data_IF_649481582497
#
_entry.id   IF_649481582497
#
_cell.length_a   1.000
_cell.length_b   1.000
_cell.length_c   1.000
_cell.angle_alpha   90.00
_cell.angle_beta   90.00
_cell.angle_gamma   90.00
#
_symmetry.space_group_name_H-M   'P 1'
#
loop_
_entity.id
_entity.type
_entity.pdbx_description
1 polymer ?
#
# COMPACT_ATOMS: atom_id res chain seq x y z
N UNK A 1 -28.14 17.67 23.68
CA UNK A 1 -27.33 16.61 23.89
C UNK A 1 -27.48 15.69 22.96
N UNK A 2 -28.75 15.43 22.41
CA UNK A 2 -29.14 14.30 21.18
C UNK A 2 -28.58 15.10 19.85
N UNK A 3 -28.34 16.03 19.81
CA UNK A 3 -27.88 16.61 18.15
C UNK A 3 -26.07 16.00 18.53
N UNK A 4 -25.32 16.38 19.32
CA UNK A 4 -23.83 16.53 19.84
C UNK A 4 -23.82 14.41 19.57
N UNK A 5 -24.80 14.00 20.18
CA UNK A 5 -24.81 12.06 20.05
C UNK A 5 -24.98 11.64 18.12
N UNK A 6 -25.54 12.80 17.51
CA UNK A 6 -26.47 11.98 16.63
C UNK A 6 -24.71 12.61 15.48
N UNK A 7 -24.14 13.60 15.53
CA UNK A 7 -23.37 14.06 14.64
C UNK A 7 -21.92 13.29 15.08
N UNK A 8 -21.56 12.97 16.40
CA UNK A 8 -20.65 11.82 16.78
C UNK A 8 -20.57 10.77 15.99
N UNK A 9 -22.09 10.03 16.73
CA UNK A 9 -22.59 8.79 15.61
C UNK A 9 -22.57 9.12 14.34
N UNK A 10 -22.84 10.15 12.96
CA UNK A 10 -22.25 9.97 11.43
C UNK A 10 -21.27 10.24 11.34
N UNK A 11 -20.38 10.75 12.29
CA UNK A 11 -18.44 11.07 12.49
C UNK A 11 -17.99 9.71 12.22
N UNK A 12 -18.60 8.33 13.65
CA UNK A 12 -17.85 7.40 13.39
C UNK A 12 -18.20 6.42 12.34
N UNK A 13 -19.54 6.66 11.80
CA UNK A 13 -19.80 5.86 10.49
C UNK A 13 -18.89 5.70 9.37
N UNK A 14 -19.03 7.46 9.37
CA UNK A 14 -18.30 7.51 7.92
C UNK A 14 -16.99 7.24 8.26
N UNK A 15 -16.36 7.99 9.37
CA UNK A 15 -14.64 7.42 9.34
C UNK A 15 -14.73 5.78 9.57
N UNK A 16 -15.73 5.02 10.67
CA UNK A 16 -15.49 3.86 10.64
C UNK A 16 -15.53 2.91 8.78
N UNK A 17 -16.30 3.43 7.74
CA UNK A 17 -16.27 2.78 6.71
C UNK A 17 -15.19 3.06 5.38
N UNK A 18 -14.27 4.04 5.99
CA UNK A 18 -12.93 4.03 5.21
C UNK A 18 -12.48 2.82 5.15
N UNK A 19 -11.98 1.80 6.17
CA UNK A 19 -11.27 0.53 5.86
C UNK A 19 -11.55 -0.40 4.97
N UNK A 20 -13.30 0.01 5.30
CA UNK A 20 -13.85 -1.56 4.69
C UNK A 20 -14.41 -1.32 3.30
N UNK A 21 -14.54 -0.07 3.02
CA UNK A 21 -14.59 0.56 1.50
C UNK A 21 -12.85 0.67 0.56
N UNK A 22 -12.14 0.72 1.25
CA UNK A 22 -10.70 0.47 0.74
C UNK A 22 -10.40 -0.82 0.37
N UNK A 23 -10.64 -1.54 1.71
CA UNK A 23 -10.49 -3.22 1.13
C UNK A 23 -11.30 -3.96 0.21
N UNK A 24 -12.58 -3.53 0.05
CA UNK A 24 -12.97 -3.76 -1.06
C UNK A 24 -12.92 -3.13 -2.38
N UNK A 25 -12.57 -1.69 -2.44
CA UNK A 25 -11.45 -1.29 -3.31
C UNK A 25 -10.65 -2.20 -4.22
N UNK A 26 -9.70 -2.50 -3.05
CA UNK A 26 -8.30 -3.12 -3.53
C UNK A 26 -9.07 -4.47 -3.82
N UNK A 27 -9.53 -5.27 -3.50
CA UNK A 27 -10.24 -6.79 -3.89
C UNK A 27 -10.46 -6.58 -5.42
N UNK A 28 -11.60 -5.04 -5.69
CA UNK A 28 -12.14 -5.29 -6.65
C UNK A 28 -10.68 -4.89 -7.90
N UNK A 29 -9.78 -4.23 -7.79
CA UNK A 29 -8.34 -3.42 -8.67
C UNK A 29 -8.22 -5.10 -8.71
N UNK A 30 -7.82 -5.59 -7.83
CA UNK A 30 -6.48 -7.30 -8.11
C UNK A 30 -7.86 -7.86 -8.89
N UNK A 31 -8.66 -7.62 -8.51
CA UNK A 31 -10.16 -9.00 -9.71
C UNK A 31 -9.93 -8.19 -11.25
N UNK A 32 -9.66 -7.27 -10.68
CA UNK A 32 -9.74 -6.58 -12.70
C UNK A 32 -8.31 -6.65 -13.09
N UNK A 33 -7.19 -7.08 -12.43
CA UNK A 33 -6.12 -7.15 -12.73
C UNK A 33 -5.47 -8.98 -12.76
N UNK A 34 -6.47 -9.62 -12.87
CA UNK A 34 -6.40 -11.60 -12.29
C UNK A 34 -5.25 -11.90 -13.38
N UNK A 35 -5.48 -10.99 -15.06
CA UNK A 35 -5.19 -11.33 -16.19
C UNK A 35 -3.74 -10.78 -16.25
N UNK A 36 -3.14 -9.57 -15.31
CA UNK A 36 -2.07 -8.56 -15.58
C UNK A 36 -1.39 -9.16 -14.53
N UNK A 37 -0.22 -9.58 -14.54
CA UNK A 37 0.95 -10.01 -14.14
C UNK A 37 1.28 -8.88 -13.75
N UNK A 38 1.59 -7.86 -14.84
CA UNK A 38 2.71 -6.56 -14.36
C UNK A 38 1.72 -5.50 -13.38
N UNK A 39 0.70 -5.16 -13.64
CA UNK A 39 -0.50 -4.42 -13.14
C UNK A 39 -0.58 -4.91 -11.51
N UNK A 40 -0.44 -6.19 -11.03
CA UNK A 40 -0.48 -7.20 -9.90
C UNK A 40 1.22 -6.82 -8.82
N UNK A 41 1.86 -6.87 -9.68
CA UNK A 41 3.47 -6.72 -9.60
C UNK A 41 3.27 -5.04 -8.52
N UNK A 42 2.39 -3.78 -9.95
CA UNK A 42 2.39 -2.75 -9.08
C UNK A 42 1.13 -2.30 -7.76
N UNK A 43 0.42 -2.86 -8.24
CA UNK A 43 -0.67 -3.15 -7.34
C UNK A 43 -0.09 -3.16 -5.92
N UNK A 44 0.79 -4.46 -5.91
CA UNK A 44 1.86 -5.10 -4.16
C UNK A 44 2.95 -4.23 -3.90
N UNK A 45 3.40 -3.07 -5.07
CA UNK A 45 4.54 -2.22 -4.52
C UNK A 45 3.69 -1.16 -4.30
N UNK A 46 2.87 -0.19 -4.97
CA UNK A 46 1.76 0.92 -3.99
C UNK A 46 1.88 0.37 -2.70
N UNK A 47 1.48 -0.95 -2.50
CA UNK A 47 0.52 -1.48 -1.29
C UNK A 47 1.98 -0.93 -0.07
N UNK A 48 3.00 -1.58 -0.79
CA UNK A 48 4.11 -1.65 0.39
C UNK A 48 4.85 0.31 0.59
N UNK A 49 4.73 0.60 -0.46
CA UNK A 49 5.32 1.87 -0.95
C UNK A 49 4.25 2.90 0.33
N UNK A 50 2.41 2.90 0.42
CA UNK A 50 1.96 3.58 1.75
C UNK A 50 2.41 2.94 2.70
N UNK A 51 2.84 2.02 3.10
CA UNK A 51 2.78 1.09 4.12
C UNK A 51 4.18 1.92 4.86
N UNK A 52 5.27 1.51 4.11
CA UNK A 52 6.65 2.66 4.09
C UNK A 52 6.04 4.21 4.75
N UNK A 53 5.64 4.75 4.08
CA UNK A 53 5.58 6.16 3.92
C UNK A 53 4.83 6.31 5.22
N UNK A 54 3.82 5.30 6.31
CA UNK A 54 3.41 5.10 7.81
C UNK A 54 4.61 4.79 8.58
N UNK A 55 5.33 4.41 8.30
CA UNK A 55 7.02 3.89 8.84
C UNK A 55 7.71 5.51 8.75
N UNK A 56 7.23 6.55 7.81
CA UNK A 56 8.23 7.58 7.69
C UNK A 56 9.27 7.53 6.46
N UNK A 57 9.08 6.38 5.49
CA UNK A 57 10.17 6.17 4.28
C UNK A 57 9.66 6.30 3.35
N UNK A 58 8.31 7.65 3.15
CA UNK A 58 7.80 7.75 2.02
C UNK A 58 9.07 8.09 0.95
N UNK A 59 8.72 7.61 -0.46
CA UNK A 59 9.57 7.85 -1.80
C UNK A 59 9.68 9.50 -1.87
N UNK A 60 10.87 9.71 -2.47
CA UNK A 60 11.17 10.88 -3.33
C UNK A 60 10.32 11.09 -4.75
N UNK A 61 10.10 12.21 -4.81
CA UNK A 61 9.28 12.79 -6.13
C UNK A 61 9.45 12.16 -7.42
N UNK A 62 11.11 12.07 -7.42
CA UNK A 62 11.90 10.94 -8.79
C UNK A 62 12.78 10.11 -8.10
N UNK A 63 12.40 9.25 -7.10
CA UNK A 63 13.02 8.01 -6.92
C UNK A 63 12.52 6.90 -7.45
N UNK A 64 13.36 6.46 -8.17
CA UNK A 64 12.83 4.98 -8.61
C UNK A 64 12.90 4.14 -7.54
N UNK A 65 12.08 2.81 -7.65
CA UNK A 65 11.76 1.44 -6.88
C UNK A 65 13.20 0.77 -6.32
N UNK A 66 14.48 0.64 -7.30
CA UNK A 66 15.46 0.78 -6.65
C UNK A 66 16.51 1.41 -5.99
N UNK A 67 16.21 2.45 -6.11
CA UNK A 67 16.53 3.84 -5.24
C UNK A 67 16.25 3.73 -4.33
N UNK A 68 14.59 3.64 -3.77
CA UNK A 68 14.09 3.52 -2.65
C UNK A 68 14.45 2.59 -1.47
N UNK A 69 14.42 1.17 -2.18
CA UNK A 69 14.23 -0.55 -1.83
C UNK A 69 16.12 -0.19 -0.83
N UNK A 70 17.40 0.98 -1.55
CA UNK A 70 18.24 0.87 -1.34
C UNK A 70 18.29 1.81 0.12
N UNK A 71 18.03 3.12 -0.29
CA UNK A 71 17.37 4.45 1.01
C UNK A 71 17.17 3.72 2.16
N UNK A 72 15.65 2.52 1.70
CA UNK A 72 15.37 2.08 2.88
C UNK A 72 16.27 1.12 3.71
N UNK A 73 16.73 0.02 2.89
CA UNK A 73 17.35 -0.69 3.79
C UNK A 73 18.73 -0.05 4.35
N UNK A 74 19.46 0.60 3.71
CA UNK A 74 20.72 1.67 4.75
C UNK A 74 19.80 2.49 5.89
N UNK A 75 18.64 2.84 6.05
CA UNK A 75 17.56 3.29 7.03
C UNK A 75 17.20 2.74 8.13
N UNK A 76 16.65 1.63 7.56
CA UNK A 76 15.97 0.16 8.48
C UNK A 76 15.84 -0.82 7.80
N UNK A 77 16.50 -1.81 7.50
CA UNK A 77 16.62 -2.95 7.44
C UNK A 77 15.75 -4.22 7.78
N UNK A 78 15.34 -3.81 8.28
CA UNK A 78 13.77 -4.38 9.42
C UNK A 78 12.73 -4.22 8.34
N UNK A 79 12.57 -3.53 7.58
CA UNK A 79 11.11 -3.36 7.03
C UNK A 79 10.79 -4.64 6.27
N UNK A 80 11.46 -5.61 5.90
CA UNK A 80 11.41 -6.62 5.42
C UNK A 80 12.15 -6.92 3.46
N UNK A 81 11.13 -7.32 2.69
CA UNK A 81 12.39 -7.79 1.48
C UNK A 81 12.04 -6.83 0.68
N UNK A 82 12.38 -5.22 0.60
CA UNK A 82 11.88 -4.05 0.17
C UNK A 82 12.82 -4.18 -1.31
N UNK A 83 13.91 -4.91 -1.08
CA UNK A 83 15.04 -4.58 -2.16
C UNK A 83 14.51 -5.81 -3.68
N UNK A 84 14.00 -6.97 -3.00
CA UNK A 84 13.21 -8.52 -3.77
C UNK A 84 12.13 -7.72 -4.40
N UNK A 85 11.29 -7.40 -3.67
CA UNK A 85 9.98 -6.69 -4.28
C UNK A 85 10.16 -5.31 -5.40
N UNK A 86 11.22 -4.31 -4.93
CA UNK A 86 12.02 -3.12 -5.84
C UNK A 86 12.33 -4.02 -6.84
N UNK A 87 12.55 -5.07 -7.40
CA UNK A 87 13.44 -5.55 -8.71
C UNK A 87 12.48 -6.48 -9.63
N UNK A 88 11.31 -7.07 -8.47
CA UNK A 88 10.08 -7.61 -9.42
C UNK A 88 9.44 -6.29 -9.94
N UNK A 89 9.01 -5.23 -9.43
CA UNK A 89 8.49 -4.09 -9.57
C UNK A 89 8.88 -3.90 -11.53
N UNK A 90 10.26 -3.20 -10.87
CA UNK A 90 10.98 -2.81 -12.10
C UNK A 90 11.20 -3.58 -13.07
N UNK A 91 11.11 -5.15 -13.07
CA UNK A 91 10.71 -6.11 -13.99
C UNK A 91 9.56 -5.71 -14.54
N UNK A 92 8.58 -5.97 -13.78
CA UNK A 92 7.07 -5.66 -14.16
C UNK A 92 7.13 -4.54 -15.65
N UNK A 93 7.65 -3.29 -14.83
CA UNK A 93 7.77 -2.05 -15.77
C UNK A 93 8.33 -1.59 -17.40
N UNK A 94 9.32 -3.06 -16.76
CA UNK A 94 10.49 -3.10 -18.39
C UNK A 94 10.01 -4.29 -19.41
N UNK A 95 9.94 -5.02 -18.50
CA UNK A 95 10.24 -6.26 -19.06
C UNK A 95 8.61 -6.62 -20.28
N UNK A 96 9.26 -7.39 -21.28
CA UNK A 96 7.71 -7.48 -22.56
C UNK A 96 6.97 -8.79 -21.78
N UNK A 97 7.74 -9.40 -20.88
CA UNK A 97 6.82 -10.46 -20.05
C UNK A 97 6.84 -10.99 -19.08
N UNK A 98 6.01 -10.73 -18.50
CA UNK A 98 5.91 -11.15 -16.73
C UNK A 98 4.61 -11.98 -16.42
N UNK A 99 5.53 -13.14 -15.65
CA UNK A 99 4.62 -14.23 -15.68
C UNK A 99 3.82 -14.22 -14.46
N UNK A 100 2.68 -14.87 -14.12
CA UNK A 100 1.87 -14.99 -13.33
C UNK A 100 2.38 -15.51 -11.54
N UNK A 101 4.22 -16.27 -11.36
CA UNK A 101 4.51 -16.60 -10.53
C UNK A 101 5.02 -15.55 -9.81
N UNK A 102 5.65 -14.62 -10.83
CA UNK A 102 6.07 -13.31 -10.33
C UNK A 102 5.25 -12.39 -9.84
N UNK A 103 3.80 -12.03 -10.04
CA UNK A 103 2.95 -11.48 -9.32
C UNK A 103 2.45 -12.31 -8.00
N UNK A 104 2.74 -13.66 -8.02
CA UNK A 104 2.35 -13.98 -6.68
C UNK A 104 3.85 -13.91 -5.45
N UNK A 105 4.56 -13.99 -6.09
CA UNK A 105 5.65 -13.86 -5.37
C UNK A 105 5.80 -12.21 -5.04
N UNK A 106 5.63 -11.35 -6.22
CA UNK A 106 5.07 -9.79 -5.19
C UNK A 106 4.24 -9.69 -4.24
N UNK A 107 3.23 -10.30 -4.46
CA UNK A 107 2.52 -10.64 -3.37
C UNK A 107 2.69 -10.92 -2.07
N UNK A 108 3.75 -12.00 -1.76
CA UNK A 108 3.94 -12.23 -0.66
C UNK A 108 5.10 -11.25 0.16
N UNK A 109 6.12 -10.95 -1.29
CA UNK A 109 6.80 -9.72 -0.42
C UNK A 109 6.60 -8.52 0.23
N UNK A 110 5.01 -8.02 -0.74
CA UNK A 110 4.63 -6.69 -0.48
C UNK A 110 4.02 -7.00 1.22
N UNK A 111 3.33 -8.34 0.92
CA UNK A 111 2.88 -8.34 2.17
C UNK A 111 3.35 -8.39 3.49
N UNK A 112 4.64 -9.07 3.52
CA UNK A 112 5.54 -8.92 4.00
C UNK A 112 6.24 -7.92 4.95
N UNK A 113 6.65 -6.42 3.76
CA UNK A 113 6.66 -5.31 4.13
C UNK A 113 5.76 -5.05 4.45
N UNK A 114 4.43 -4.81 4.27
CA UNK A 114 3.20 -4.08 4.51
C UNK A 114 2.88 -4.64 6.29
N UNK A 115 2.97 -5.65 5.99
CA UNK A 115 2.76 -6.45 7.90
C UNK A 115 4.06 -5.82 8.72
N UNK A 116 5.12 -5.35 8.28
CA UNK A 116 6.61 -4.84 8.95
C UNK A 116 6.20 -3.48 9.11
N UNK A 117 5.84 -2.62 8.24
CA UNK A 117 5.77 -1.08 8.39
C UNK A 117 4.45 -1.41 9.57
N UNK A 118 3.58 -2.07 9.54
CA UNK A 118 2.00 -2.05 10.51
C UNK A 118 3.20 -2.18 11.59
N UNK A 119 3.83 -2.75 12.00
CA UNK A 119 4.36 -3.44 13.08
C UNK A 119 5.03 -1.95 14.29
N UNK A 120 5.82 -1.56 13.25
CA UNK A 120 6.24 -0.25 13.54
C UNK A 120 5.34 0.58 13.42
N UNK A 121 4.26 1.27 12.89
CA UNK A 121 3.78 2.34 13.27
C UNK A 121 2.71 2.67 14.35
N UNK A 122 3.21 3.82 15.10
CA UNK A 122 2.99 4.40 16.30
C UNK A 122 1.49 3.81 16.34
N UNK A 123 0.35 3.67 17.29
CA UNK A 123 -0.99 3.65 17.19
C UNK A 123 -1.83 5.17 16.36
N UNK A 124 -1.11 6.51 16.73
CA UNK A 124 -1.40 7.42 16.27
C UNK A 124 -1.47 7.86 14.70
N UNK A 125 -0.20 7.58 14.31
CA UNK A 125 -0.05 7.00 12.86
C UNK A 125 -1.16 5.85 12.11
N UNK A 126 -1.39 5.09 12.78
CA UNK A 126 -2.30 4.02 12.49
C UNK A 126 -3.37 4.44 12.17
N UNK A 127 -4.07 4.96 13.58
CA UNK A 127 -5.36 5.39 12.79
C UNK A 127 -5.71 6.69 12.31
N UNK A 128 -4.77 8.11 11.77
CA UNK A 128 -4.62 8.84 11.06
C UNK A 128 -4.84 8.31 9.69
N UNK A 129 -4.02 7.21 9.66
CA UNK A 129 -3.88 6.72 7.91
C UNK A 129 -5.43 6.55 7.28
N UNK A 130 -6.03 5.24 8.81
CA UNK A 130 -7.18 4.57 8.89
C UNK A 130 -8.50 5.62 8.13
N UNK A 131 -8.39 6.42 8.82
CA UNK A 131 -9.33 7.60 8.18
C UNK A 131 -8.95 8.63 7.69
N UNK A 132 -8.25 8.65 6.65
CA UNK A 132 -8.11 9.69 6.04
C UNK A 132 -8.54 9.27 4.72
N UNK A 133 -9.79 10.42 4.27
CA UNK A 133 -11.07 9.92 3.08
C UNK A 133 -10.03 10.38 1.74
N UNK A 134 -9.02 10.85 1.80
CA UNK A 134 -8.14 11.57 0.84
C UNK A 134 -7.68 10.17 -0.29
N UNK A 135 -7.81 9.14 0.53
CA UNK A 135 -7.15 7.75 0.07
C UNK A 135 -8.53 6.82 -0.87
N UNK A 136 -9.60 7.57 -0.80
CA UNK A 136 -10.84 6.41 -1.14
C UNK A 136 -11.04 7.35 -2.76
N UNK A 137 -10.08 8.66 -2.84
CA UNK A 137 -10.66 9.38 -4.25
C UNK A 137 -9.51 9.13 -4.61
N UNK A 138 -7.79 8.74 -4.55
CA UNK A 138 -6.99 8.12 -5.44
C UNK A 138 -7.58 6.93 -6.28
N UNK A 139 -8.45 6.20 -5.74
CA UNK A 139 -8.60 4.91 -6.49
C UNK A 139 -9.39 4.97 -7.59
N UNK A 140 -9.82 6.53 -8.31
CA UNK A 140 -10.61 6.65 -8.82
C UNK A 140 -10.18 7.49 -10.20
N UNK A 141 -8.79 6.99 -10.36
CA UNK A 141 -7.87 8.03 -11.32
C UNK A 141 -7.39 7.22 -12.09
N UNK A 142 -7.96 5.96 -12.44
CA UNK A 142 -7.48 5.02 -13.58
C UNK A 142 -8.58 5.16 -14.99
#
# INVERSE_FOLDING_TARGET
MAVGVLVLAAAALVLGSVPVLRRLGRRQVRARLANDPAGLIEEWWGDAVEALALAGLAPRTFETPLELARRVVATRGEVGPVSELATLVTHGRYALNTSASMAVRAGVLGSLVVASCRRQASLSSRLLSTFDPSTLFRARSL
#
